data_IF_762056018741
#
_entry.id   IF_762056018741
#
_cell.length_a   1.000
_cell.length_b   1.000
_cell.length_c   1.000
_cell.angle_alpha   90.00
_cell.angle_beta   90.00
_cell.angle_gamma   90.00
#
_symmetry.space_group_name_H-M   'P 1'
#
loop_
_entity.id
_entity.type
_entity.pdbx_description
1 polymer ?
#
# COMPACT_ATOMS: atom_id res chain seq x y z
N UNK A 1 18.22 -1.24 -12.08
CA UNK A 1 17.87 -1.55 -10.68
C UNK A 1 16.50 -0.84 -9.68
N UNK A 2 17.21 0.49 -9.55
CA UNK A 2 16.51 1.82 -9.18
C UNK A 2 14.99 1.66 -9.94
N UNK A 3 14.93 1.84 -10.96
CA UNK A 3 13.99 2.02 -11.74
C UNK A 3 12.74 1.08 -11.95
N UNK A 4 13.14 -0.23 -11.84
CA UNK A 4 12.69 -1.73 -11.47
C UNK A 4 11.84 -1.68 -9.82
N UNK A 5 12.33 -1.05 -9.17
CA UNK A 5 12.04 -0.50 -8.03
C UNK A 5 10.56 0.09 -7.94
N UNK A 6 11.10 1.28 -8.65
CA UNK A 6 10.07 2.25 -8.74
C UNK A 6 8.58 1.91 -9.24
N UNK A 7 8.37 0.88 -10.49
CA UNK A 7 7.82 0.38 -11.03
C UNK A 7 6.65 -0.46 -10.08
N UNK A 8 7.90 -1.44 -9.65
CA UNK A 8 6.60 -2.45 -8.70
C UNK A 8 6.51 -1.96 -7.35
N UNK A 9 6.61 -0.93 -7.13
CA UNK A 9 6.27 0.01 -5.71
C UNK A 9 5.46 1.08 -6.30
N UNK A 10 4.95 1.31 -7.46
CA UNK A 10 3.65 2.45 -8.32
C UNK A 10 2.85 1.41 -8.71
N UNK A 11 2.97 -0.03 -9.02
CA UNK A 11 1.94 -1.18 -9.69
C UNK A 11 1.32 -1.55 -8.46
N UNK A 12 2.01 -1.47 -6.46
CA UNK A 12 1.69 -1.95 -5.43
C UNK A 12 0.63 -0.39 -5.08
N UNK A 13 0.97 0.35 -5.20
CA UNK A 13 0.13 1.78 -4.33
C UNK A 13 -1.07 1.59 -5.88
N UNK A 14 -0.79 1.32 -6.56
CA UNK A 14 -2.22 1.12 -7.86
C UNK A 14 -3.14 0.11 -7.56
N UNK A 15 -2.60 -1.22 -7.35
CA UNK A 15 -3.97 -1.95 -7.07
C UNK A 15 -4.01 -1.83 -5.72
N UNK A 16 -3.55 -1.21 -4.56
CA UNK A 16 -4.06 -0.99 -3.15
C UNK A 16 -4.78 0.07 -3.47
N UNK A 17 -5.09 0.90 -4.08
CA UNK A 17 -5.89 1.93 -4.55
C UNK A 17 -7.39 1.38 -5.34
N UNK A 18 -6.79 0.24 -6.02
CA UNK A 18 -7.97 0.24 -7.10
C UNK A 18 -8.66 -1.05 -5.99
N UNK A 19 -8.10 -1.79 -5.11
CA UNK A 19 -8.68 -3.02 -4.48
C UNK A 19 -9.56 -1.92 -3.42
N UNK A 20 -9.12 -0.79 -2.48
CA UNK A 20 -9.52 -0.06 -1.84
C UNK A 20 -10.86 0.38 -2.75
N UNK A 21 -10.81 1.07 -3.72
CA UNK A 21 -11.93 1.76 -4.35
C UNK A 21 -13.22 0.17 -4.65
N UNK A 22 -12.77 -1.24 -4.94
CA UNK A 22 -13.83 -1.67 -5.27
C UNK A 22 -14.17 -2.64 -4.06
N UNK A 23 -13.15 -2.74 -3.30
CA UNK A 23 -13.49 -3.76 -2.05
C UNK A 23 -13.42 -2.70 -0.53
N UNK A 24 -14.66 -2.11 -0.25
CA UNK A 24 -14.87 -1.50 1.11
C UNK A 24 -14.87 -2.34 1.97
N UNK A 25 -13.90 -3.59 2.12
CA UNK A 25 -13.38 -4.49 3.43
C UNK A 25 -11.63 -3.69 3.77
N UNK A 26 -11.78 -2.90 4.38
CA UNK A 26 -10.50 -2.99 5.35
C UNK A 26 -9.33 -4.50 5.79
N UNK A 27 -10.46 -5.73 5.62
CA UNK A 27 -9.10 -6.47 5.81
C UNK A 27 -8.90 -7.13 4.65
N UNK A 28 -9.33 -6.75 3.64
CA UNK A 28 -8.45 -7.31 2.51
C UNK A 28 -7.41 -6.60 1.87
N UNK A 29 -7.63 -5.07 2.48
CA UNK A 29 -7.24 -3.63 1.80
C UNK A 29 -5.36 -3.84 2.69
N UNK A 30 -5.89 -4.34 4.40
CA UNK A 30 -4.69 -4.35 5.01
C UNK A 30 -3.78 -5.55 4.57
N UNK A 31 -4.55 -7.00 4.06
CA UNK A 31 -3.92 -7.81 3.66
C UNK A 31 -3.31 -8.05 2.64
N UNK A 32 -3.73 -6.88 1.44
CA UNK A 32 -3.03 -6.73 0.13
C UNK A 32 -1.43 -5.62 0.99
N UNK A 33 -1.63 -4.90 0.99
CA UNK A 33 -0.75 -3.76 1.90
C UNK A 33 0.23 -4.27 2.53
N UNK A 34 0.32 -5.91 3.59
CA UNK A 34 1.13 -6.62 3.95
C UNK A 34 2.28 -8.07 2.98
N UNK A 35 1.15 -8.38 2.34
CA UNK A 35 1.85 -9.10 1.65
C UNK A 35 3.16 -8.89 0.39
N UNK A 36 2.57 -7.41 0.13
CA UNK A 36 3.10 -6.31 -1.05
C UNK A 36 4.82 -5.79 0.12
N UNK A 37 4.38 -4.91 1.01
CA UNK A 37 5.30 -4.87 2.59
C UNK A 37 6.13 -5.52 2.48
N UNK A 38 5.99 -7.32 2.98
CA UNK A 38 6.62 -8.78 3.18
C UNK A 38 7.68 -8.58 2.06
N UNK A 39 6.77 -8.65 0.48
CA UNK A 39 7.89 -9.28 -0.59
C UNK A 39 9.04 -7.81 -1.16
N UNK A 40 7.86 -7.10 -1.12
CA UNK A 40 9.33 -5.88 -1.11
C UNK A 40 10.61 -5.95 -0.10
N UNK A 41 10.16 -6.00 0.52
CA UNK A 41 11.15 -6.30 1.73
C UNK A 41 12.31 -7.36 1.92
N UNK A 42 11.86 -8.56 1.14
CA UNK A 42 12.30 -10.20 1.20
C UNK A 42 13.28 -9.80 0.20
N UNK A 43 13.02 -9.51 -1.19
CA UNK A 43 13.26 -9.37 -2.37
C UNK A 43 14.53 -8.41 -2.55
N UNK A 44 14.49 -7.31 -1.54
CA UNK A 44 15.40 -6.50 -1.20
C UNK A 44 15.59 -5.66 0.39
N UNK A 45 15.92 -6.34 0.88
CA UNK A 45 16.87 -6.32 2.44
C UNK A 45 18.02 -5.50 2.33
N UNK A 46 19.13 -5.85 1.50
CA UNK A 46 19.85 -5.95 1.54
C UNK A 46 20.26 -4.37 0.79
N UNK A 47 19.46 -3.89 0.15
CA UNK A 47 20.01 -2.45 -0.59
C UNK A 47 18.42 -1.52 -0.06
N UNK A 48 17.47 -1.77 0.48
CA UNK A 48 17.06 -1.04 1.18
C UNK A 48 17.36 -0.46 2.48
N UNK A 49 17.17 1.18 2.35
CA UNK A 49 17.01 1.66 4.02
C UNK A 49 16.09 1.68 5.16
N UNK A 50 16.37 0.49 5.75
CA UNK A 50 15.08 0.27 7.00
C UNK A 50 14.79 1.38 7.40
N UNK A 51 14.81 2.31 7.58
CA UNK A 51 14.01 3.38 8.44
C UNK A 51 13.42 4.40 7.15
N UNK A 52 13.87 4.87 5.97
CA UNK A 52 13.05 5.32 4.92
C UNK A 52 11.72 4.59 4.28
N UNK A 53 12.22 3.35 4.89
CA UNK A 53 11.13 1.94 4.72
C UNK A 53 10.35 1.85 5.27
N UNK A 54 10.12 2.11 6.31
CA UNK A 54 9.58 2.25 7.56
C UNK A 54 8.64 3.59 7.44
N UNK A 55 9.23 4.15 7.37
CA UNK A 55 8.58 5.27 7.44
C UNK A 55 7.31 5.90 5.81
N UNK A 56 7.51 5.40 5.10
CA UNK A 56 7.14 5.23 3.60
C UNK A 56 6.04 4.24 3.76
N UNK A 57 6.20 3.05 4.76
CA UNK A 57 5.16 2.06 5.26
C UNK A 57 3.78 2.75 5.97
N UNK A 58 4.28 3.60 6.56
CA UNK A 58 3.52 3.98 7.60
C UNK A 58 2.80 5.15 7.22
N UNK A 59 3.06 5.84 6.12
CA UNK A 59 2.65 7.25 5.40
C UNK A 59 1.78 6.10 4.61
N UNK A 60 1.83 4.84 4.11
CA UNK A 60 1.38 4.15 3.17
C UNK A 60 0.10 3.78 3.39
N UNK A 61 0.01 3.34 4.36
CA UNK A 61 -0.86 3.03 5.38
C UNK A 61 -1.84 3.73 5.88
N UNK A 62 -1.40 5.01 6.06
CA UNK A 62 -2.42 6.29 6.70
C UNK A 62 -3.43 6.59 5.49
N UNK A 63 -2.24 6.55 4.20
CA UNK A 63 -3.07 6.97 3.18
C UNK A 63 -4.64 5.60 2.53
N UNK A 64 -3.84 4.83 3.07
CA UNK A 64 -4.97 3.20 2.57
C UNK A 64 -6.13 3.45 3.09
N UNK A 65 -5.98 3.43 4.85
CA UNK A 65 -6.59 3.92 5.68
C UNK A 65 -7.77 5.02 5.41
N UNK A 66 -7.13 6.18 5.04
CA UNK A 66 -7.99 7.56 5.03
C UNK A 66 -8.95 6.82 3.53
N UNK A 67 -8.26 6.76 2.95
CA UNK A 67 -9.32 6.59 1.41
C UNK A 67 -9.90 5.46 1.66
N UNK A 68 -9.61 4.39 2.49
CA UNK A 68 -10.99 3.24 2.56
C UNK A 68 -12.33 3.76 3.61
N UNK A 69 -11.84 5.11 4.95
CA UNK A 69 -12.77 5.44 5.24
C UNK A 69 -13.40 6.59 4.38
N UNK A 70 -12.78 7.26 3.40
CA UNK A 70 -13.71 8.64 2.60
C UNK A 70 -14.61 7.23 1.65
N UNK A 71 -13.88 6.60 1.08
CA UNK A 71 -15.18 5.86 0.21
C UNK A 71 -16.00 4.65 0.69
N UNK A 72 -15.69 4.61 1.93
CA UNK A 72 -17.05 3.85 3.14
C UNK A 72 -17.82 5.08 3.52
N UNK A 73 -18.06 6.03 3.29
CA UNK A 73 -18.92 6.68 3.70
C UNK A 73 -20.48 6.76 2.86
N UNK A 74 -21.52 6.66 3.60
CA UNK A 74 -22.44 6.83 2.81
C UNK A 74 -22.71 8.06 1.67
N UNK A 75 -23.06 7.76 0.45
CA UNK A 75 -23.40 8.85 -0.12
C UNK A 75 -24.12 9.61 0.39
N UNK A 76 -23.76 10.83 0.77
CA UNK A 76 -24.96 11.86 1.38
C UNK A 76 -25.78 11.96 0.25
N UNK A 77 -27.09 11.52 -0.16
CA UNK A 77 -27.94 11.82 -1.39
C UNK A 77 -29.00 10.67 -1.30
#
# INVERSE_FOLDING_TARGET
MKTIFGILFLLVVYLSVYFSLTVFNLWILLSTFAAVHIGLFQTFRERLNLKFYFILSVVHLIAVLCLNLYFRQPAAG
#
